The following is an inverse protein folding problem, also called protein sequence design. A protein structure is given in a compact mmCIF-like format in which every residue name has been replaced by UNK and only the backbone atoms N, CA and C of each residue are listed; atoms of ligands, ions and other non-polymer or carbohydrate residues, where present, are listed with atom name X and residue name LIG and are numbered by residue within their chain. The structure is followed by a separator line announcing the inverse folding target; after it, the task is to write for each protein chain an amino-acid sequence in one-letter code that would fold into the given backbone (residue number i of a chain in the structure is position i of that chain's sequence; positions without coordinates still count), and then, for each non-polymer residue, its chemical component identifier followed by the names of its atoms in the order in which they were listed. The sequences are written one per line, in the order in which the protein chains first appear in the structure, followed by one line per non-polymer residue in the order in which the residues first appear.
data_IF_842309562781
#
_entry.id   IF_842309562781
#
_cell.length_a   1.000
_cell.length_b   1.000
_cell.length_c   1.000
_cell.angle_alpha   90.00
_cell.angle_beta   90.00
_cell.angle_gamma   90.00
#
_symmetry.space_group_name_H-M   'P 1'
#
loop_
_entity.id
_entity.type
_entity.pdbx_description
1 polymer ?
#
# COMPACT_ATOMS: atom_id res chain seq x y z
N UNK A 1 -7.04 27.94 2.38
CA UNK A 1 -6.14 27.07 1.68
C UNK A 1 -5.11 26.49 1.86
N UNK A 2 -4.02 26.88 2.88
CA UNK A 2 -2.53 26.53 3.82
C UNK A 2 -3.07 24.88 4.49
N UNK A 3 -4.15 24.88 5.24
CA UNK A 3 -4.10 24.16 6.17
C UNK A 3 -4.24 22.08 5.54
N UNK A 4 -5.54 22.67 4.68
CA UNK A 4 -5.56 22.14 3.17
C UNK A 4 -4.43 21.19 2.70
N UNK A 5 -3.56 21.97 2.30
CA UNK A 5 -2.61 21.74 1.78
C UNK A 5 -1.20 21.25 2.11
N UNK A 6 -1.56 21.19 3.70
CA UNK A 6 -0.90 20.60 4.47
C UNK A 6 -0.93 18.80 5.04
N UNK A 7 -2.44 18.69 4.90
CA UNK A 7 -3.10 17.74 5.08
C UNK A 7 -2.60 16.68 3.48
N UNK A 8 -3.16 17.56 2.65
CA UNK A 8 -2.47 16.48 1.40
C UNK A 8 -1.36 16.08 1.26
N UNK A 9 -0.10 16.93 1.18
CA UNK A 9 1.12 16.55 1.65
C UNK A 9 1.67 15.68 2.75
N UNK A 10 0.89 15.52 4.27
CA UNK A 10 0.99 14.33 4.91
C UNK A 10 0.32 13.14 4.40
N UNK A 11 -0.68 13.10 3.97
CA UNK A 11 -1.48 12.07 3.27
C UNK A 11 -0.77 11.42 2.28
N UNK A 12 0.24 12.38 1.50
CA UNK A 12 0.87 11.81 0.37
C UNK A 12 2.49 11.27 0.72
N UNK A 13 3.05 11.63 1.93
CA UNK A 13 4.11 11.00 2.79
C UNK A 13 3.29 9.97 3.04
N UNK A 14 2.61 9.60 3.83
CA UNK A 14 1.81 8.58 4.42
C UNK A 14 1.69 6.95 3.35
N UNK A 15 1.05 7.51 2.41
CA UNK A 15 1.19 6.66 1.58
C UNK A 15 1.92 6.31 0.27
N UNK A 16 3.30 7.20 0.50
CA UNK A 16 4.79 6.70 0.09
C UNK A 16 5.12 5.85 1.28
N UNK A 17 5.07 5.92 2.42
CA UNK A 17 6.06 5.18 3.09
C UNK A 17 5.07 3.62 3.72
N UNK A 18 3.87 3.74 3.25
CA UNK A 18 3.26 2.40 3.58
C UNK A 18 3.21 1.38 1.94
N UNK A 19 3.41 1.97 0.98
CA UNK A 19 3.69 1.35 -0.05
C UNK A 19 5.64 0.86 0.08
N UNK A 20 6.37 1.52 0.28
CA UNK A 20 7.89 1.26 0.85
C UNK A 20 7.68 0.21 2.01
N UNK A 21 6.68 0.03 2.71
CA UNK A 21 6.53 -1.01 3.82
C UNK A 21 5.88 -2.16 2.95
N UNK A 22 4.98 -1.99 2.50
CA UNK A 22 4.10 -2.98 1.76
C UNK A 22 5.04 -4.07 0.62
N UNK A 23 5.98 -3.31 -0.12
CA UNK A 23 7.09 -3.96 -0.99
C UNK A 23 7.89 -4.74 0.06
N UNK A 24 8.44 -4.10 1.20
CA UNK A 24 9.02 -4.50 2.07
C UNK A 24 8.70 -5.90 2.88
N UNK A 25 7.26 -6.13 2.94
CA UNK A 25 6.83 -7.39 3.75
C UNK A 25 6.48 -8.22 2.40
N UNK A 26 5.97 -7.56 0.87
CA UNK A 26 6.12 -8.83 -0.12
C UNK A 26 7.47 -9.58 -0.52
N UNK A 27 8.78 -8.63 -0.40
CA UNK A 27 9.85 -9.24 -0.55
C UNK A 27 10.36 -10.10 -0.02
N UNK A 28 10.16 -9.81 1.44
CA UNK A 28 10.22 -10.63 2.97
C UNK A 28 9.39 -11.99 2.59
N UNK A 29 8.32 -11.91 2.30
CA UNK A 29 7.11 -13.12 1.93
C UNK A 29 7.80 -13.91 1.31
N UNK A 30 7.93 -13.31 0.11
CA UNK A 30 8.66 -14.10 -1.46
C UNK A 30 9.76 -14.69 -0.53
N UNK A 31 10.97 -13.93 -0.15
CA UNK A 31 12.20 -14.81 0.56
C UNK A 31 11.77 -16.23 1.33
N UNK A 32 10.92 -15.86 2.35
CA UNK A 32 10.61 -16.45 3.23
C UNK A 32 9.78 -17.76 2.49
N UNK A 33 9.31 -17.78 1.75
CA UNK A 33 8.49 -19.07 0.90
C UNK A 33 9.54 -19.66 0.08
N UNK A 34 10.60 -19.01 -0.57
CA UNK A 34 11.31 -19.67 -1.15
C UNK A 34 12.55 -20.17 -0.68
N UNK A 35 12.71 -20.18 0.92
CA UNK A 35 13.36 -21.06 1.90
C UNK A 35 12.43 -22.32 2.37
N UNK A 36 11.68 -21.86 2.33
CA UNK A 36 10.58 -22.76 2.79
C UNK A 36 10.38 -23.47 2.18
N UNK A 37 10.63 -23.72 0.84
CA UNK A 37 9.86 -24.90 -0.48
C UNK A 37 10.64 -26.05 -0.44
N UNK A 38 11.74 -26.25 0.04
CA UNK A 38 12.07 -27.44 -0.06
C UNK A 38 11.82 -28.58 1.03
N UNK A 39 11.86 -27.46 2.40
CA UNK A 39 11.47 -28.14 3.69
C UNK A 39 9.53 -28.29 3.74
N UNK A 40 8.64 -27.54 2.58
CA UNK A 40 7.09 -28.20 2.47
C UNK A 40 6.71 -29.15 1.61
N UNK A 41 7.68 -29.68 0.97
CA UNK A 41 7.81 -31.00 0.21
C UNK A 41 7.86 -32.23 1.04
N UNK A 42 8.48 -31.92 2.33
CA UNK A 42 8.51 -32.81 3.56
C UNK A 42 7.68 -32.87 4.56
N UNK A 43 6.65 -31.53 4.92
CA UNK A 43 5.60 -31.76 5.65
C UNK A 43 4.39 -32.16 5.18
N UNK A 44 3.96 -33.58 5.80
CA UNK A 44 3.16 -33.89 5.96
C UNK A 44 2.11 -33.62 6.58
N UNK A 45 0.71 -34.32 6.21
CA UNK A 45 -0.05 -34.24 7.66
C UNK A 45 -0.59 -32.72 8.35
N UNK A 46 -0.83 -31.90 9.76
CA UNK A 46 -1.02 -30.81 10.20
C UNK A 46 0.28 -29.71 10.63
N UNK A 47 0.99 -30.15 9.74
CA UNK A 47 2.35 -28.70 9.72
C UNK A 47 2.12 -28.32 7.75
N UNK A 48 1.65 -29.24 7.07
CA UNK A 48 1.19 -28.45 5.63
C UNK A 48 -0.06 -27.78 5.94
N UNK A 49 -0.88 -28.15 6.67
CA UNK A 49 -2.12 -27.22 7.09
C UNK A 49 -1.61 -26.23 7.27
N UNK A 50 -1.05 -25.87 9.00
CA UNK A 50 -1.02 -24.80 9.52
C UNK A 50 -0.04 -23.78 8.76
N UNK A 51 0.85 -24.31 7.92
CA UNK A 51 1.78 -23.38 6.62
C UNK A 51 1.06 -22.90 5.56
N UNK A 52 -0.42 -23.39 5.19
CA UNK A 52 -0.75 -23.39 4.13
C UNK A 52 -1.90 -21.82 4.69
N UNK A 53 -2.15 -22.42 6.18
CA UNK A 53 -3.08 -20.97 6.28
C UNK A 53 -2.44 -20.11 6.78
N UNK A 54 -1.00 -20.43 7.51
CA UNK A 54 -0.58 -18.79 7.59
C UNK A 54 -0.29 -18.08 5.96
N UNK A 55 0.39 -19.22 5.09
CA UNK A 55 0.22 -18.79 4.12
C UNK A 55 -0.83 -17.91 3.36
N UNK A 56 -1.78 -18.05 3.46
CA UNK A 56 -2.71 -17.74 2.98
C UNK A 56 -3.14 -16.31 3.77
N UNK A 57 -3.27 -16.22 4.66
CA UNK A 57 -3.36 -14.99 5.63
C UNK A 57 -2.67 -14.21 5.39
N UNK A 58 -1.33 -14.33 5.11
CA UNK A 58 -0.59 -13.55 4.37
C UNK A 58 -0.34 -12.79 3.25
N UNK A 59 -1.29 -13.49 2.17
CA UNK A 59 -1.24 -13.40 0.84
C UNK A 59 -2.52 -11.84 0.77
N UNK A 60 -3.34 -12.57 1.94
CA UNK A 60 -4.73 -12.08 2.03
C UNK A 60 -4.28 -10.73 2.70
N UNK A 61 -3.47 -10.40 3.84
CA UNK A 61 -2.94 -8.72 4.27
C UNK A 61 -2.68 -8.24 3.25
N UNK A 62 -1.27 -8.71 2.55
CA UNK A 62 -0.78 -7.98 1.72
C UNK A 62 -1.88 -7.33 0.24
N UNK A 63 -2.48 -7.96 0.07
CA UNK A 63 -3.70 -7.61 -1.04
C UNK A 63 -4.41 -6.56 -0.48
N UNK A 64 -5.02 -6.69 0.80
CA UNK A 64 -5.74 -5.41 1.59
C UNK A 64 -5.13 -4.67 2.08
N UNK A 65 -3.59 -4.39 2.03
CA UNK A 65 -2.84 -3.12 2.25
C UNK A 65 -2.65 -2.78 1.04
N UNK A 66 -2.44 -3.48 -0.07
CA UNK A 66 -2.25 -2.71 -1.08
C UNK A 66 -3.54 -2.08 -1.81
N UNK A 67 -4.76 -2.54 -1.33
CA UNK A 67 -5.99 -1.85 -2.23
C UNK A 67 -6.75 -0.45 -1.11
N UNK A 68 -5.94 -0.68 -0.05
CA UNK A 68 -5.70 0.47 1.14
C UNK A 68 -5.07 1.81 0.25
N UNK A 69 -3.96 1.22 -0.10
CA UNK A 69 -2.56 2.02 -0.68
C UNK A 69 -3.35 2.27 -2.11
N UNK A 70 -4.04 1.73 -2.67
CA UNK A 70 -4.48 1.82 -4.58
C UNK A 70 -5.92 3.31 -4.14
N UNK A 71 -6.46 2.98 -3.21
CA UNK A 71 -7.33 3.98 -2.74
C UNK A 71 -7.20 5.00 -2.17
N UNK A 72 -6.01 4.88 -1.25
CA UNK A 72 -5.02 6.59 -0.72
C UNK A 72 -4.61 7.19 -1.97
N UNK A 73 -4.33 6.96 -2.71
CA UNK A 73 -3.12 6.79 -4.28
C UNK A 73 -4.03 7.73 -4.96
N UNK A 74 -5.38 7.17 -5.64
CA UNK A 74 -6.54 7.79 -6.38
C UNK A 74 -7.02 8.86 -5.59
N UNK A 75 -7.36 8.95 -4.03
CA UNK A 75 -7.58 10.69 -3.66
C UNK A 75 -6.86 11.51 -3.60
N UNK A 76 -5.72 11.17 -2.81
CA UNK A 76 -4.76 12.22 -3.01
C UNK A 76 -4.54 12.80 -4.41
N UNK A 77 -4.61 11.75 -5.75
CA UNK A 77 -4.47 12.46 -7.03
C UNK A 77 -5.49 13.23 -7.02
N UNK A 78 -7.13 13.16 -7.32
CA UNK A 78 -8.38 13.64 -6.76
C UNK A 78 -8.23 14.90 -6.05
N UNK A 79 -7.46 14.81 -4.98
CA UNK A 79 -7.00 16.09 -4.03
C UNK A 79 -6.01 17.33 -5.26
N UNK A 80 -5.14 16.91 -5.52
CA UNK A 80 -4.02 17.42 -6.20
C UNK A 80 -4.76 18.26 -7.51
N UNK A 81 -5.34 17.30 -8.12
CA UNK A 81 -6.28 17.78 -9.31
C UNK A 81 -6.99 18.89 -8.74
N UNK A 82 -7.98 19.14 -7.88
CA UNK A 82 -8.61 20.01 -7.45
C UNK A 82 -8.29 20.88 -6.80
N UNK A 83 -7.01 21.00 -6.59
CA UNK A 83 -5.95 22.16 -5.96
C UNK A 83 -5.46 22.82 -6.87
N UNK A 84 -4.90 22.12 -7.99
CA UNK A 84 -4.44 23.01 -9.39
C UNK A 84 -6.19 23.79 -9.66
N UNK A 85 -6.66 22.96 -10.34
CA UNK A 85 -7.78 23.98 -10.45
C UNK A 85 -8.25 25.20 -9.86
N UNK A 86 -8.43 24.65 -8.89
CA UNK A 86 -8.86 26.13 -7.65
C UNK A 86 -7.61 27.15 -7.89
N UNK A 87 -6.21 27.06 -7.63
CA UNK A 87 -4.84 27.90 -8.06
C UNK A 87 -5.16 28.39 -8.87
N UNK A 88 -5.75 27.60 -10.19
CA UNK A 88 -5.99 28.16 -11.67
C UNK A 88 -6.72 29.27 -11.73
N UNK A 89 -7.88 28.82 -11.04
CA UNK A 89 -9.34 30.16 -11.00
C UNK A 89 -9.10 30.99 -10.15
N UNK A 90 -8.21 30.88 -8.75
CA UNK A 90 -7.95 32.15 -8.15
C UNK A 90 -7.04 33.18 -9.08
N UNK A 91 -5.80 32.41 -9.85
CA UNK A 91 -4.89 33.07 -10.39
C UNK A 91 -5.51 33.82 -12.03
N UNK A 92 -6.10 32.99 -12.26
CA UNK A 92 -6.94 34.08 -12.94
C UNK A 92 -7.99 35.43 -12.91
N UNK A 93 -8.43 34.91 -11.30
CA UNK A 93 -9.42 36.13 -10.91
C UNK A 93 -8.62 37.23 -10.23
N UNK A 94 -7.05 37.16 -10.43
CA UNK A 94 -6.17 38.55 -10.26
C UNK A 94 -5.81 39.23 -11.53
N UNK A 95 -5.76 38.55 -12.57
CA UNK A 95 -5.63 39.39 -13.87
C UNK A 95 -6.83 40.56 -14.19
#
# INVERSE_FOLDING_TARGET
MSEIKYEFGAISSAAADINATSGRINSTLADLKARLQPMVSTWEGESAVAYNQAQAKWDKASQELNTVLATISKTVSQGNDAMSDVNRRAAASWG
#
